data_IF_356239411614
#
_entry.id   IF_356239411614
#
_cell.length_a   1.000
_cell.length_b   1.000
_cell.length_c   1.000
_cell.angle_alpha   90.00
_cell.angle_beta   90.00
_cell.angle_gamma   90.00
#
_symmetry.space_group_name_H-M   'P 1'
#
loop_
_entity.id
_entity.type
_entity.pdbx_description
1 polymer ?
#
# COMPACT_ATOMS: atom_id res chain seq x y z
N UNK A 1 34.33 64.88 -16.80
CA UNK A 1 35.20 64.50 -15.78
C UNK A 1 34.76 62.98 -15.74
N UNK A 2 35.79 62.24 -15.81
CA UNK A 2 35.99 60.96 -15.27
C UNK A 2 35.31 59.59 -15.85
N UNK A 3 35.41 59.11 -16.74
CA UNK A 3 35.46 57.47 -17.30
C UNK A 3 35.95 56.89 -15.79
N UNK A 4 35.30 55.57 -15.27
CA UNK A 4 35.79 54.23 -15.73
C UNK A 4 34.93 53.49 -14.80
N UNK A 5 34.95 52.41 -16.45
CA UNK A 5 34.59 50.38 -15.81
C UNK A 5 35.49 49.93 -15.00
N UNK A 6 34.59 48.76 -14.57
CA UNK A 6 35.31 47.30 -14.61
C UNK A 6 35.15 47.28 -12.84
N UNK A 7 34.10 46.22 -13.02
CA UNK A 7 34.50 44.64 -12.46
C UNK A 7 35.18 44.28 -11.47
N UNK A 8 34.77 43.39 -10.49
CA UNK A 8 34.89 42.20 -9.89
C UNK A 8 34.01 41.84 -8.64
N UNK A 9 33.34 40.82 -9.38
CA UNK A 9 33.25 39.04 -9.27
C UNK A 9 33.79 38.84 -7.21
N UNK A 10 32.46 38.11 -7.22
CA UNK A 10 32.03 36.94 -5.87
C UNK A 10 31.26 36.53 -5.70
N UNK A 11 31.01 34.85 -6.79
CA UNK A 11 31.02 33.84 -6.52
C UNK A 11 30.36 32.99 -5.51
N UNK A 12 29.36 31.99 -5.54
CA UNK A 12 28.97 31.04 -5.41
C UNK A 12 27.75 31.40 -4.17
N UNK A 13 26.37 31.07 -4.26
CA UNK A 13 25.94 29.87 -4.55
C UNK A 13 25.43 29.33 -3.26
N UNK A 14 24.76 29.36 -2.38
CA UNK A 14 24.69 28.40 -1.40
C UNK A 14 23.29 28.81 -0.52
N UNK A 15 22.50 28.05 -0.98
CA UNK A 15 20.92 28.13 -0.57
C UNK A 15 21.28 27.50 0.62
N UNK A 16 21.28 27.86 1.77
CA UNK A 16 21.05 26.57 3.34
C UNK A 16 19.72 26.35 3.21
N UNK A 17 19.13 25.03 2.60
CA UNK A 17 17.80 24.97 3.25
C UNK A 17 18.01 23.88 4.22
N UNK A 18 18.03 24.63 5.87
CA UNK A 18 17.86 23.53 6.65
C UNK A 18 16.54 23.09 6.49
N UNK A 19 16.28 21.56 5.73
CA UNK A 19 15.69 20.92 6.22
C UNK A 19 15.52 19.93 7.76
N UNK A 20 15.14 20.68 8.61
CA UNK A 20 14.97 20.04 9.74
C UNK A 20 14.27 18.74 9.65
N UNK A 21 15.66 17.24 9.72
CA UNK A 21 14.54 16.34 10.06
C UNK A 21 14.26 16.05 10.87
N UNK A 22 12.92 16.58 11.63
CA UNK A 22 11.90 15.93 12.73
C UNK A 22 12.26 14.33 12.76
N UNK A 23 13.37 14.40 13.34
CA UNK A 23 13.32 12.95 14.26
C UNK A 23 12.14 12.35 15.01
N UNK A 24 11.46 11.85 13.90
CA UNK A 24 10.21 11.58 14.40
C UNK A 24 10.45 10.65 15.51
N UNK A 25 10.11 10.10 16.91
CA UNK A 25 10.31 9.12 17.81
C UNK A 25 9.82 8.09 17.18
N UNK A 26 10.59 7.12 16.58
CA UNK A 26 9.95 5.97 15.90
C UNK A 26 9.96 5.41 16.89
N UNK A 27 9.18 4.89 17.76
CA UNK A 27 8.54 3.61 18.38
C UNK A 27 8.83 2.65 16.84
N UNK A 28 9.74 1.67 17.31
CA UNK A 28 10.35 1.05 16.32
C UNK A 28 9.00 -0.44 16.20
N UNK A 29 8.15 0.13 15.59
CA UNK A 29 7.10 -1.55 15.80
C UNK A 29 7.63 -2.57 14.96
N UNK A 30 8.01 -3.67 16.25
CA UNK A 30 8.80 -4.52 15.49
C UNK A 30 7.54 -5.48 14.34
N UNK A 31 8.51 -5.85 12.88
CA UNK A 31 7.90 -6.12 11.83
C UNK A 31 8.19 -7.38 11.70
N UNK A 32 7.04 -8.20 10.94
CA UNK A 32 7.33 -9.34 10.65
C UNK A 32 8.02 -9.59 9.32
N UNK A 33 8.04 -10.40 8.51
CA UNK A 33 8.61 -10.31 7.00
C UNK A 33 7.23 -11.42 6.72
N UNK A 34 6.92 -11.74 5.34
CA UNK A 34 6.48 -12.66 4.38
C UNK A 34 7.51 -12.76 3.31
N UNK A 35 7.29 -13.52 2.73
CA UNK A 35 7.92 -14.42 1.62
C UNK A 35 7.26 -15.59 0.78
N UNK A 36 6.95 -15.28 -0.30
CA UNK A 36 6.58 -16.57 -1.16
C UNK A 36 8.09 -17.23 -2.14
N UNK A 37 8.65 -16.65 -1.86
CA UNK A 37 9.96 -16.73 -2.93
C UNK A 37 10.47 -16.26 -4.13
N UNK A 38 9.49 -15.23 -4.19
CA UNK A 38 9.76 -14.04 -5.37
C UNK A 38 9.35 -12.62 -4.80
N UNK A 39 8.30 -12.55 -4.08
CA UNK A 39 8.13 -11.25 -3.28
C UNK A 39 8.30 -11.53 -1.76
N UNK A 40 8.21 -9.95 -1.26
CA UNK A 40 8.09 -10.05 -0.11
C UNK A 40 7.94 -8.58 0.46
N UNK A 41 7.08 -8.54 1.44
CA UNK A 41 7.07 -7.24 2.58
C UNK A 41 7.09 -7.51 3.55
N UNK A 42 7.18 -6.42 4.68
CA UNK A 42 7.06 -6.37 6.34
C UNK A 42 5.61 -6.12 6.64
N UNK A 43 5.26 -6.31 7.44
CA UNK A 43 4.38 -6.30 8.11
C UNK A 43 3.86 -6.01 9.67
N UNK A 44 3.44 -5.52 10.59
CA UNK A 44 3.20 -5.58 11.98
C UNK A 44 3.15 -6.85 13.01
N UNK A 45 4.19 -6.89 13.60
CA UNK A 45 4.63 -8.29 14.29
C UNK A 45 2.85 -8.95 14.91
N UNK A 46 1.90 -8.06 14.99
CA UNK A 46 0.68 -8.31 15.81
C UNK A 46 -0.20 -9.12 15.18
N UNK A 47 0.12 -9.25 13.81
CA UNK A 47 -0.96 -10.57 12.90
C UNK A 47 -0.44 -11.71 13.09
N UNK A 48 -1.34 -12.72 12.82
CA UNK A 48 -1.35 -13.79 12.70
C UNK A 48 -1.93 -14.56 11.57
N UNK A 49 -0.53 -15.29 10.89
CA UNK A 49 -1.65 -16.25 9.50
C UNK A 49 -3.07 -16.71 10.37
N UNK A 50 -3.62 -17.22 9.35
CA UNK A 50 -5.16 -17.43 9.43
C UNK A 50 -5.24 -18.67 8.47
N UNK A 51 -5.19 -19.88 8.89
CA UNK A 51 -5.53 -20.94 8.05
C UNK A 51 -6.58 -20.91 7.08
N UNK A 52 -6.86 -20.28 6.40
CA UNK A 52 -7.68 -20.32 5.28
C UNK A 52 -7.44 -21.60 4.52
N UNK A 53 -8.84 -22.50 4.37
CA UNK A 53 -8.92 -23.17 3.52
C UNK A 53 -9.88 -22.35 2.31
N UNK A 54 -9.87 -21.29 1.83
CA UNK A 54 -9.97 -20.49 1.53
C UNK A 54 -10.20 -21.59 -0.29
N UNK A 55 -11.32 -22.57 -0.70
CA UNK A 55 -11.53 -23.08 -1.91
C UNK A 55 -10.84 -22.43 -3.00
N UNK A 56 -9.71 -22.65 -3.46
CA UNK A 56 -9.23 -22.54 -4.92
C UNK A 56 -10.57 -22.58 -5.96
N UNK A 57 -11.32 -21.91 -5.82
CA UNK A 57 -12.22 -21.57 -6.95
C UNK A 57 -11.38 -21.47 -8.20
N UNK A 58 -11.55 -22.44 -8.99
CA UNK A 58 -11.05 -22.56 -10.25
C UNK A 58 -11.12 -21.41 -11.21
N UNK A 59 -12.25 -20.88 -11.08
CA UNK A 59 -12.44 -19.29 -12.13
C UNK A 59 -12.54 -18.36 -11.91
N UNK A 60 -11.48 -18.13 -10.56
CA UNK A 60 -10.53 -16.65 -10.82
C UNK A 60 -9.34 -16.71 -11.28
N UNK A 61 -9.10 -15.67 -11.68
CA UNK A 61 -7.50 -14.93 -12.67
C UNK A 61 -6.92 -14.62 -11.01
N UNK A 62 -7.29 -15.28 -9.90
CA UNK A 62 -6.53 -14.65 -8.58
C UNK A 62 -6.29 -15.70 -7.98
N UNK A 63 -5.03 -16.47 -7.74
CA UNK A 63 -5.04 -17.04 -6.69
C UNK A 63 -4.68 -16.94 -5.45
N UNK A 64 -5.55 -17.34 -3.97
CA UNK A 64 -4.80 -16.74 -2.72
C UNK A 64 -3.41 -17.61 -2.54
N UNK A 65 -2.73 -16.40 -1.46
CA UNK A 65 -1.72 -16.65 -0.97
C UNK A 65 -1.93 -16.95 0.57
N UNK A 66 -2.17 -15.93 0.66
CA UNK A 66 -2.20 -15.62 2.34
C UNK A 66 -3.33 -14.83 3.19
N UNK A 67 -3.64 -14.94 4.31
CA UNK A 67 -4.62 -14.01 5.09
C UNK A 67 -3.61 -13.75 6.53
N UNK A 68 -3.40 -12.83 6.23
CA UNK A 68 -2.58 -12.15 8.04
C UNK A 68 -4.03 -11.37 8.74
N UNK A 69 -4.37 -11.89 10.24
CA UNK A 69 -5.18 -10.89 10.75
C UNK A 69 -4.47 -10.54 12.13
N UNK A 70 -4.54 -8.90 12.31
CA UNK A 70 -4.12 -9.02 13.95
C UNK A 70 -4.73 -9.47 14.80
N UNK A 71 -4.07 -9.71 15.80
CA UNK A 71 -4.53 -10.26 17.08
C UNK A 71 -5.19 -8.94 18.31
N UNK A 72 -5.98 -8.37 17.87
CA UNK A 72 -6.99 -6.93 18.11
C UNK A 72 -8.42 -7.39 17.84
N UNK A 73 -9.27 -8.20 18.87
CA UNK A 73 -10.50 -8.35 18.47
C UNK A 73 -11.39 -7.14 18.41
N UNK A 74 -10.92 -6.38 19.11
CA UNK A 74 -11.72 -4.83 18.61
C UNK A 74 -10.86 -4.06 17.47
N UNK A 75 -10.30 -4.26 16.91
CA UNK A 75 -9.25 -3.45 15.75
C UNK A 75 -9.05 -4.21 15.20
N UNK A 76 -10.06 -5.68 14.73
CA UNK A 76 -9.53 -6.34 13.40
C UNK A 76 -9.08 -5.52 12.33
N UNK A 77 -7.74 -6.00 11.78
CA UNK A 77 -6.91 -5.43 10.19
C UNK A 77 -6.78 -6.90 9.72
N UNK A 78 -6.92 -6.98 8.66
CA UNK A 78 -6.55 -7.94 7.94
C UNK A 78 -5.49 -7.97 6.75
N UNK A 79 -4.71 -8.27 6.14
CA UNK A 79 -3.32 -8.33 5.14
C UNK A 79 -4.09 -9.56 4.78
N UNK A 80 -4.55 -9.30 3.05
CA UNK A 80 -4.96 -10.33 2.01
C UNK A 80 -4.42 -10.47 1.06
N UNK A 81 -3.30 -11.14 0.67
CA UNK A 81 -2.36 -11.06 -0.73
C UNK A 81 -2.60 -12.46 -1.50
N UNK A 82 -3.22 -12.09 -3.01
CA UNK A 82 -3.43 -12.97 -4.04
C UNK A 82 -2.23 -12.60 -5.01
N UNK A 83 -2.28 -13.71 -5.89
CA UNK A 83 -1.29 -13.70 -7.28
C UNK A 83 -2.40 -14.07 -8.11
N UNK A 84 -1.92 -12.96 -9.70
CA UNK A 84 -2.76 -13.12 -10.69
C UNK A 84 -2.31 -14.35 -11.43
N UNK A 85 -3.04 -15.50 -12.26
CA UNK A 85 -2.39 -15.93 -13.10
C UNK A 85 -2.91 -15.76 -14.59
N UNK A 86 -3.12 -14.09 -14.60
CA UNK A 86 -3.25 -14.42 -16.11
C UNK A 86 -2.70 -12.93 -16.87
N UNK A 87 -1.88 -12.76 -18.02
CA UNK A 87 -1.50 -11.55 -18.36
C UNK A 87 -2.45 -10.37 -18.08
N UNK A 88 -2.43 -10.27 -17.39
CA UNK A 88 -3.23 -8.67 -17.35
C UNK A 88 -2.13 -7.95 -16.29
N UNK A 89 -2.20 -6.41 -16.28
CA UNK A 89 -1.16 -5.18 -15.97
C UNK A 89 -2.17 -5.44 -14.96
N UNK A 90 -1.13 -4.43 -13.63
CA UNK A 90 -1.43 -3.63 -12.62
C UNK A 90 -2.44 -2.71 -12.52
N UNK A 91 -2.18 -1.93 -13.33
CA UNK A 91 -3.06 -0.93 -13.50
C UNK A 91 -4.61 -1.41 -13.92
N UNK A 92 -4.83 -2.34 -15.13
CA UNK A 92 -6.03 -2.80 -15.60
C UNK A 92 -6.45 -3.77 -14.22
N UNK A 93 -5.58 -4.34 -13.43
CA UNK A 93 -5.74 -4.87 -12.17
C UNK A 93 -6.80 -4.08 -11.41
N UNK A 94 -6.18 -3.31 -10.58
CA UNK A 94 -6.46 -1.78 -9.98
C UNK A 94 -7.77 -1.61 -10.67
N UNK A 95 -8.12 -1.05 -11.99
CA UNK A 95 -9.35 -0.24 -12.53
C UNK A 95 -10.49 -1.48 -12.65
N UNK A 96 -9.98 -2.51 -12.94
CA UNK A 96 -11.23 -3.16 -12.93
C UNK A 96 -11.60 -3.38 -11.16
N UNK A 97 -10.93 -3.68 -9.94
CA UNK A 97 -11.73 -3.37 -8.95
C UNK A 97 -11.82 -2.31 -8.64
N UNK A 98 -11.50 -1.24 -8.78
CA UNK A 98 -12.78 -0.13 -8.90
C UNK A 98 -13.94 -0.13 -9.81
N UNK A 99 -13.64 -0.58 -10.96
CA UNK A 99 -15.12 -0.52 -11.86
C UNK A 99 -16.16 -1.50 -10.75
N UNK A 100 -15.69 -2.40 -9.69
CA UNK A 100 -16.48 -3.37 -9.20
C UNK A 100 -17.31 -2.71 -8.18
N UNK A 101 -16.52 -1.61 -7.34
CA UNK A 101 -16.41 -1.14 -5.98
C UNK A 101 -17.45 0.04 -6.43
N UNK A 102 -17.22 0.60 -7.37
CA UNK A 102 -18.28 1.60 -7.76
C UNK A 102 -19.69 1.09 -8.58
N UNK A 103 -20.30 0.32 -8.75
CA UNK A 103 -20.92 -0.71 -9.10
C UNK A 103 -21.94 -1.29 -8.31
N UNK A 104 -21.27 -1.04 -6.81
CA UNK A 104 -21.66 -1.01 -5.36
C UNK A 104 -22.62 -0.07 -4.72
N UNK A 105 -23.84 0.16 -4.43
CA UNK A 105 -24.82 1.18 -3.94
C UNK A 105 -23.70 1.05 -2.60
N UNK A 106 -23.17 0.69 -2.00
CA UNK A 106 -22.36 0.77 -0.55
C UNK A 106 -21.33 1.18 -0.17
N UNK A 107 -20.91 1.14 -1.38
CA UNK A 107 -19.52 1.78 -1.71
C UNK A 107 -18.58 2.91 -1.77
N UNK A 108 -17.60 3.61 -1.51
CA UNK A 108 -17.18 5.00 -2.19
C UNK A 108 -15.74 4.92 -2.29
N UNK A 109 -15.73 4.91 -3.68
CA UNK A 109 -13.84 5.52 -3.79
C UNK A 109 -13.00 6.70 -3.18
N UNK A 110 -12.18 6.43 -2.36
CA UNK A 110 -11.23 7.65 -1.71
C UNK A 110 -10.59 7.89 -2.58
N UNK A 111 -9.42 7.02 -3.12
CA UNK A 111 -8.58 7.46 -3.74
C UNK A 111 -8.00 6.65 -5.10
N UNK A 112 -7.34 7.05 -5.78
CA UNK A 112 -6.61 5.76 -7.25
C UNK A 112 -5.26 6.73 -7.14
N UNK A 113 -4.36 5.83 -7.12
CA UNK A 113 -2.92 6.51 -6.80
C UNK A 113 -1.91 5.60 -7.88
N UNK A 114 -0.67 5.98 -8.69
CA UNK A 114 0.09 5.34 -8.84
C UNK A 114 1.30 5.30 -8.39
N UNK A 115 2.29 4.89 -7.34
CA UNK A 115 3.36 5.64 -6.69
C UNK A 115 4.49 4.38 -6.90
N UNK A 116 5.71 5.14 -6.63
CA UNK A 116 6.48 3.76 -6.99
C UNK A 116 7.50 4.16 -5.48
N UNK A 117 7.85 2.45 -4.73
CA UNK A 117 8.06 2.63 -3.23
C UNK A 117 9.42 2.83 -3.55
N UNK A 118 10.04 2.69 -2.24
CA UNK A 118 12.04 2.92 -2.15
C UNK A 118 12.60 1.66 -2.59
N UNK A 119 11.92 0.65 -2.81
CA UNK A 119 12.52 -0.34 -3.85
C UNK A 119 12.27 -0.42 -5.21
N UNK A 120 11.96 0.59 -6.02
CA UNK A 120 11.59 0.68 -6.98
C UNK A 120 10.42 0.24 -8.11
N UNK A 121 9.50 -0.71 -7.19
CA UNK A 121 8.60 -1.12 -7.66
C UNK A 121 7.73 0.03 -7.60
N UNK A 122 6.70 -0.03 -9.57
CA UNK A 122 5.36 0.59 -9.41
C UNK A 122 4.00 -0.35 -8.51
N UNK A 123 3.43 0.86 -8.05
CA UNK A 123 2.45 0.29 -7.12
C UNK A 123 0.70 1.07 -7.79
N UNK A 124 0.48 0.48 -8.27
CA UNK A 124 -1.59 0.72 -8.45
C UNK A 124 -2.17 0.97 -7.40
N UNK A 125 -2.49 1.43 -6.66
CA UNK A 125 -3.61 1.72 -5.71
C UNK A 125 -4.97 2.48 -5.88
N UNK A 126 -5.57 1.95 -4.54
CA UNK A 126 -6.82 2.52 -4.69
C UNK A 126 -7.33 2.23 -3.15
N UNK A 127 -7.92 3.27 -2.65
CA UNK A 127 -8.36 3.46 -1.36
C UNK A 127 -9.76 3.08 -1.49
N UNK A 128 -10.85 2.60 -0.89
CA UNK A 128 -12.52 3.10 -0.68
C UNK A 128 -12.92 2.28 1.05
N UNK A 129 -13.76 2.72 0.36
CA UNK A 129 -15.14 2.38 1.96
C UNK A 129 -15.90 1.29 1.49
N UNK A 130 -16.70 0.91 2.10
CA UNK A 130 -17.59 -0.53 1.47
C UNK A 130 -18.49 -0.58 2.88
N UNK A 131 -19.50 -0.45 2.63
CA UNK A 131 -20.83 -1.23 4.18
C UNK A 131 -20.08 -2.51 3.73
N UNK A 132 -20.14 -3.14 5.18
CA UNK A 132 -20.20 -4.51 5.14
C UNK A 132 -21.89 -4.89 5.75
N UNK A 133 -21.61 -6.28 6.10
CA UNK A 133 -22.98 -6.70 6.97
C UNK A 133 -23.52 -6.43 8.01
N UNK A 134 -24.48 -6.20 8.46
CA UNK A 134 -25.18 -5.20 9.78
C UNK A 134 -24.98 -3.25 9.75
N UNK A 135 -24.14 -3.20 8.55
CA UNK A 135 -23.96 -1.98 8.41
C UNK A 135 -22.75 -1.07 8.86
N UNK A 136 -22.03 -2.07 9.52
CA UNK A 136 -20.43 -1.75 9.14
C UNK A 136 -19.85 -0.91 8.58
N UNK A 137 -19.19 -0.04 8.56
CA UNK A 137 -18.01 0.32 7.52
C UNK A 137 -16.76 -0.29 7.34
N UNK A 138 -16.16 -0.36 6.88
CA UNK A 138 -14.86 -1.14 6.20
C UNK A 138 -13.85 0.22 5.52
N UNK A 139 -13.37 0.00 5.59
CA UNK A 139 -12.14 0.70 4.84
C UNK A 139 -11.13 -0.16 4.17
N UNK A 140 -10.91 -0.32 3.09
CA UNK A 140 -9.74 -0.44 2.14
C UNK A 140 -8.64 -0.16 1.38
N UNK A 141 -7.55 -0.45 1.59
CA UNK A 141 -5.89 -0.16 0.81
C UNK A 141 -6.36 -0.89 -0.07
N UNK A 142 -5.87 -1.18 -1.25
CA UNK A 142 -5.83 -1.97 -1.78
C UNK A 142 -4.15 -1.93 -2.99
N UNK A 143 -3.20 -2.21 -3.03
CA UNK A 143 -1.90 -2.35 -3.77
C UNK A 143 -1.77 -3.32 -5.11
N UNK A 144 -1.82 -2.74 -5.83
CA UNK A 144 -1.75 -4.05 -7.33
C UNK A 144 -0.23 -3.89 -8.06
N UNK A 145 0.52 -4.46 -8.38
CA UNK A 145 1.61 -4.59 -8.59
C UNK A 145 2.39 -5.78 -9.37
N UNK A 146 3.84 -5.87 -10.10
CA UNK A 146 4.25 -6.70 -10.63
C UNK A 146 5.92 -6.97 -10.00
N UNK A 147 6.14 -8.78 -10.30
CA UNK A 147 7.49 -9.05 -9.58
C UNK A 147 7.82 -10.19 -10.36
N UNK A 148 8.62 -10.08 -10.95
CA UNK A 148 9.31 -11.63 -11.87
C UNK A 148 7.75 -11.88 -12.82
N UNK A 149 7.17 -10.88 -13.77
CA UNK A 149 6.44 -11.45 -14.58
C UNK A 149 5.13 -11.67 -13.81
N UNK A 150 5.21 -11.88 -12.54
CA UNK A 150 3.69 -11.95 -11.77
C UNK A 150 2.65 -10.78 -10.68
N UNK A 151 1.72 -10.73 -11.17
CA UNK A 151 0.94 -9.84 -10.39
C UNK A 151 0.63 -9.95 -9.44
N UNK A 152 0.73 -9.54 -8.43
CA UNK A 152 0.53 -9.38 -6.84
C UNK A 152 -0.99 -8.75 -6.57
N UNK A 153 -1.76 -9.13 -5.76
CA UNK A 153 -2.96 -8.30 -5.10
C UNK A 153 -2.39 -8.08 -3.61
N UNK A 154 -2.32 -7.19 -3.19
CA UNK A 154 -2.01 -6.58 -1.45
C UNK A 154 -3.37 -6.40 -0.97
N UNK A 155 -4.34 -6.59 -0.27
CA UNK A 155 -5.38 -5.45 0.00
C UNK A 155 -5.11 -5.66 1.93
N UNK A 156 -5.05 -4.61 2.80
CA UNK A 156 -5.16 -4.19 3.77
C UNK A 156 -6.47 -3.38 4.02
N UNK A 157 -6.91 -4.13 4.92
CA UNK A 157 -8.68 -3.69 5.34
C UNK A 157 -8.99 -3.90 6.97
N UNK A 158 -10.12 -3.40 6.93
CA UNK A 158 -10.60 -3.21 8.68
C UNK A 158 -11.88 -2.31 8.58
N UNK A 159 -12.11 -2.12 9.94
CA UNK A 159 -13.33 -0.96 10.44
C UNK A 159 -12.88 0.13 9.95
N UNK A 160 -13.94 1.26 9.41
CA UNK A 160 -13.61 2.36 9.43
C UNK A 160 -13.06 3.51 10.46
N UNK A 161 -13.43 2.88 11.60
CA UNK A 161 -12.76 3.64 13.28
C UNK A 161 -11.57 3.12 13.04
N UNK A 162 -10.60 2.13 12.76
CA UNK A 162 -9.61 2.23 12.73
C UNK A 162 -8.80 2.68 11.21
N UNK A 163 -9.55 3.28 10.71
CA UNK A 163 -8.50 3.73 9.50
C UNK A 163 -6.77 4.36 9.60
N UNK A 164 -7.14 4.60 10.58
CA UNK A 164 -5.23 5.37 10.90
C UNK A 164 -4.18 4.62 11.28
N UNK A 165 -4.86 3.00 12.13
CA UNK A 165 -3.69 2.17 12.09
C UNK A 165 -3.81 1.22 10.54
N UNK A 166 -4.85 1.03 9.80
CA UNK A 166 -4.95 0.18 8.68
C UNK A 166 -3.90 1.21 7.62
N UNK A 167 -4.49 2.55 7.34
CA UNK A 167 -2.78 3.21 6.57
C UNK A 167 -1.61 2.83 7.27
N UNK A 168 -1.56 2.85 7.93
CA UNK A 168 -0.11 2.58 8.89
C UNK A 168 0.37 1.47 8.45
N UNK A 169 -0.29 0.15 8.47
CA UNK A 169 -0.09 -1.09 8.20
C UNK A 169 -0.11 -0.97 6.61
N UNK A 170 -1.00 -0.53 5.63
CA UNK A 170 -0.63 -0.46 4.42
C UNK A 170 0.83 0.19 4.20
N UNK A 171 1.66 1.28 4.77
CA UNK A 171 2.40 2.37 4.48
C UNK A 171 3.66 1.22 4.63
N UNK A 172 3.46 0.47 5.56
CA UNK A 172 4.74 -0.61 5.92
C UNK A 172 4.74 -1.40 4.84
N UNK A 173 3.56 -1.82 4.33
CA UNK A 173 3.68 -2.94 3.66
C UNK A 173 3.70 -2.26 2.23
N UNK A 174 3.85 -0.68 1.62
CA UNK A 174 3.87 -0.41 0.59
C UNK A 174 5.70 0.06 0.57
N UNK A 175 6.20 0.67 1.61
CA UNK A 175 7.58 0.79 1.96
C UNK A 175 8.34 -0.59 1.88
N UNK A 176 7.87 -1.50 2.08
CA UNK A 176 8.87 -2.87 2.01
C UNK A 176 8.19 -4.26 1.29
N UNK A 177 7.90 -3.71 -0.05
CA UNK A 177 7.36 -4.73 -1.05
C UNK A 177 8.83 -4.57 -2.22
N UNK A 178 9.49 -5.87 -2.04
CA UNK A 178 10.08 -6.57 -3.19
C UNK A 178 10.27 -7.49 -3.57
#
# INVERSE_FOLDING_TARGET
MRNNKILNIGLIIGTLLLIIFSSGCTSSSMTKKFNDGAMSFSYPNDFQEISSHENKSSNTRWQYIIKLVNNNPLNIQVILVDKNTSNTSPSESRDYGVLKVKNLSTSEILSISTEINPNGVVVEKSTYKQKGLFGSLAIYNDMFFKIDDVVYAVSIYGPDSNKQQINNTANIVFKSIK
#
